data_IF_047699677510
#
_entry.id   IF_047699677510
#
_cell.length_a   1.000
_cell.length_b   1.000
_cell.length_c   1.000
_cell.angle_alpha   90.00
_cell.angle_beta   90.00
_cell.angle_gamma   90.00
#
_symmetry.space_group_name_H-M   'P 1'
#
loop_
_entity.id
_entity.type
_entity.pdbx_description
1 polymer ?
#
# COMPACT_ATOMS: atom_id res chain seq x y z
N UNK A 1 -9.27 13.22 -23.01
CA UNK A 1 -7.91 11.99 -22.63
C UNK A 1 -7.37 12.62 -21.55
N UNK A 2 -7.22 13.99 -20.65
CA UNK A 2 -6.63 13.89 -19.41
C UNK A 2 -7.59 13.54 -18.43
N UNK A 3 -8.59 13.51 -18.42
CA UNK A 3 -9.56 13.05 -17.65
C UNK A 3 -9.28 11.43 -16.92
N UNK A 4 -8.56 10.60 -17.61
CA UNK A 4 -8.46 8.75 -17.78
C UNK A 4 -6.47 9.33 -17.08
N UNK A 5 -6.04 10.13 -17.45
CA UNK A 5 -4.85 9.92 -16.84
C UNK A 5 -5.02 10.59 -15.80
N UNK A 6 -5.65 11.07 -15.15
CA UNK A 6 -5.81 11.45 -13.30
C UNK A 6 -6.56 10.37 -13.06
N UNK A 7 -7.84 9.89 -13.56
CA UNK A 7 -8.15 8.83 -12.75
C UNK A 7 -7.21 7.33 -12.36
N UNK A 8 -6.38 7.20 -13.69
CA UNK A 8 -5.24 5.95 -13.88
C UNK A 8 -4.38 6.55 -12.49
N UNK A 9 -3.44 7.67 -12.59
CA UNK A 9 -2.80 8.27 -11.89
C UNK A 9 -3.37 7.90 -9.79
N UNK A 10 -4.96 8.03 -9.58
CA UNK A 10 -4.87 7.58 -8.52
C UNK A 10 -5.47 6.39 -8.34
N UNK A 11 -5.90 5.44 -8.97
CA UNK A 11 -5.87 4.21 -8.97
C UNK A 11 -4.48 3.61 -8.74
N UNK A 12 -3.23 3.65 -9.09
CA UNK A 12 -2.17 3.60 -9.27
C UNK A 12 -1.31 4.16 -7.66
N UNK A 13 -1.58 5.16 -7.20
CA UNK A 13 -1.33 5.68 -5.45
C UNK A 13 -1.96 5.01 -4.70
N UNK A 14 -3.53 4.86 -4.92
CA UNK A 14 -4.18 4.12 -3.86
C UNK A 14 -4.20 2.70 -3.82
N UNK A 15 -3.23 2.14 -5.12
CA UNK A 15 -2.62 0.38 -4.97
C UNK A 15 -1.92 -0.06 -3.43
N UNK A 16 -0.52 1.04 -3.66
CA UNK A 16 0.53 0.69 -2.37
C UNK A 16 0.01 1.11 -1.09
N UNK A 17 -1.21 2.04 -0.99
CA UNK A 17 -1.48 2.95 0.08
C UNK A 17 -2.59 1.60 0.60
N UNK A 18 -3.52 1.04 -0.01
CA UNK A 18 -4.26 -0.40 0.38
C UNK A 18 -3.39 -1.30 0.65
N UNK A 19 -2.30 -1.75 0.26
CA UNK A 19 -1.26 -2.40 0.73
C UNK A 19 -0.53 -2.39 2.21
N UNK A 20 -0.22 -1.18 2.45
CA UNK A 20 -0.21 -0.77 3.47
C UNK A 20 -0.78 -0.66 5.06
N UNK A 21 -1.74 -0.29 4.49
CA UNK A 21 -3.22 -0.57 5.18
C UNK A 21 -3.73 -1.92 5.56
N UNK A 22 -3.33 -3.02 4.43
CA UNK A 22 -4.34 -4.17 4.16
C UNK A 22 -3.17 -4.52 5.40
N UNK A 23 -1.84 -5.02 5.15
CA UNK A 23 -0.75 -5.67 5.69
C UNK A 23 -0.32 -5.46 7.34
N UNK A 24 -1.13 -3.93 7.88
CA UNK A 24 -0.86 -3.18 8.97
C UNK A 24 -1.88 -4.02 9.61
N UNK A 25 -2.91 -4.03 9.24
CA UNK A 25 -4.53 -4.61 9.86
C UNK A 25 -4.09 -6.33 10.10
N UNK A 26 -3.69 -6.55 8.98
CA UNK A 26 -3.16 -7.87 9.17
C UNK A 26 -2.27 -8.34 10.40
N UNK A 27 -1.49 -7.62 10.39
CA UNK A 27 -0.36 -7.79 11.50
C UNK A 27 -1.24 -7.15 13.15
N UNK A 28 -2.12 -6.26 12.87
CA UNK A 28 -2.41 -5.47 13.83
C UNK A 28 -3.42 -7.34 15.20
N UNK A 29 -3.81 -7.87 14.02
CA UNK A 29 -4.63 -8.99 14.33
C UNK A 29 -3.74 -10.21 15.07
N UNK A 30 -2.63 -10.10 15.08
CA UNK A 30 -1.74 -11.05 15.91
C UNK A 30 -1.62 -10.59 17.66
N UNK A 31 -1.88 -11.55 18.52
CA UNK A 31 -1.96 -11.14 19.68
C UNK A 31 -0.84 -11.20 20.37
N UNK A 32 0.30 -11.03 19.76
CA UNK A 32 1.80 -11.50 20.83
C UNK A 32 2.39 -10.33 20.21
N UNK A 33 1.76 -9.32 19.35
CA UNK A 33 3.27 -8.38 18.99
C UNK A 33 3.28 -7.21 20.17
N UNK A 34 4.63 -7.33 20.62
CA UNK A 34 5.13 -5.85 21.30
C UNK A 34 4.24 -4.89 20.98
N UNK A 35 3.97 -3.94 22.49
CA UNK A 35 3.42 -2.74 22.33
C UNK A 35 3.82 -1.84 21.64
N UNK A 36 4.87 -1.28 21.29
CA UNK A 36 5.45 -0.21 20.89
C UNK A 36 5.65 -0.31 19.36
N UNK A 37 5.52 -1.76 18.83
CA UNK A 37 5.21 -2.39 17.34
C UNK A 37 3.95 -2.00 16.73
N UNK A 38 2.67 -2.71 18.26
CA UNK A 38 1.79 -2.38 17.49
C UNK A 38 1.52 -0.98 17.49
N UNK A 39 1.58 0.06 18.03
CA UNK A 39 1.85 1.44 17.95
C UNK A 39 2.66 2.09 16.97
N UNK A 40 3.34 1.43 16.20
CA UNK A 40 3.81 1.96 14.89
C UNK A 40 2.66 1.39 13.86
N UNK A 41 2.28 0.37 13.84
CA UNK A 41 1.63 -0.07 12.86
C UNK A 41 0.48 0.34 12.76
N UNK A 42 -0.30 0.96 13.94
CA UNK A 42 -1.41 1.58 14.10
C UNK A 42 -1.26 2.70 13.60
N UNK A 43 -0.18 3.81 13.65
CA UNK A 43 0.46 5.35 13.33
C UNK A 43 0.14 4.92 11.69
N UNK A 44 0.79 3.83 11.00
CA UNK A 44 0.90 4.03 9.76
C UNK A 44 -0.19 3.41 9.43
N UNK A 45 -1.14 2.45 9.69
CA UNK A 45 -2.32 2.46 9.26
C UNK A 45 -3.25 3.66 9.02
N UNK A 46 -3.28 4.94 10.06
CA UNK A 46 -4.03 5.65 10.28
C UNK A 46 -3.40 7.21 9.29
N UNK A 47 -1.70 7.06 8.93
CA UNK A 47 -1.07 7.73 8.09
C UNK A 47 -1.68 7.61 6.41
N UNK A 48 -1.44 6.39 6.29
CA UNK A 48 -1.95 5.77 5.18
C UNK A 48 -3.18 5.86 4.46
N UNK A 49 -4.24 5.84 5.21
CA UNK A 49 -5.82 6.02 5.71
C UNK A 49 -6.17 7.71 4.99
N UNK A 50 -5.17 8.53 5.85
CA UNK A 50 -5.18 9.73 5.42
C UNK A 50 -4.89 10.29 4.27
N UNK A 51 -3.41 9.96 3.62
CA UNK A 51 -3.22 9.98 2.34
C UNK A 51 -4.00 9.39 1.10
N UNK A 52 -5.09 9.15 1.18
CA UNK A 52 -6.40 8.42 0.42
C UNK A 52 -7.20 9.57 0.59
N UNK A 53 -7.46 10.23 1.43
CA UNK A 53 -7.87 11.75 1.93
C UNK A 53 -7.63 12.69 0.85
N UNK A 54 -6.00 12.41 1.00
CA UNK A 54 -5.26 14.30 0.46
C UNK A 54 -5.63 13.47 -1.40
N UNK A 55 -5.02 12.03 -1.77
CA UNK A 55 -5.53 11.83 -3.05
C UNK A 55 -7.05 12.37 -3.61
N UNK A 56 -8.00 12.19 -2.53
CA UNK A 56 -9.22 12.21 -3.39
C UNK A 56 -9.47 14.14 -3.80
N UNK A 57 -8.44 14.96 -2.66
CA UNK A 57 -8.59 16.11 -2.40
C UNK A 57 -7.44 16.51 -4.10
N UNK A 58 -7.09 15.99 -4.62
CA UNK A 58 -5.87 16.44 -5.58
C UNK A 58 -6.71 15.99 -7.06
N UNK A 59 -8.14 15.71 -7.13
CA UNK A 59 -9.32 15.66 -8.22
C UNK A 59 -10.51 16.31 -7.65
N UNK A 60 -10.50 17.21 -7.62
CA UNK A 60 -11.49 17.81 -7.09
C UNK A 60 -12.46 18.69 -7.68
N UNK A 61 -11.96 18.99 -9.06
CA UNK A 61 -12.46 19.20 -10.44
C UNK A 61 -11.92 19.96 -11.55
N UNK A 62 -10.75 19.99 -11.97
CA UNK A 62 -10.06 20.33 -13.24
C UNK A 62 -9.12 19.25 -13.40
N UNK A 63 -8.54 19.33 -14.57
CA UNK A 63 -7.10 18.66 -15.35
C UNK A 63 -6.20 19.07 -14.79
N UNK A 64 -5.81 19.24 -13.17
CA UNK A 64 -4.76 19.75 -13.19
C UNK A 64 -4.27 19.21 -11.36
N UNK A 65 -2.93 18.70 -11.32
CA UNK A 65 -3.36 18.34 -9.59
C UNK A 65 -2.23 19.77 -9.17
N UNK A 66 -2.78 20.07 -7.70
CA UNK A 66 -2.89 21.54 -6.73
C UNK A 66 -1.67 21.33 -6.22
N UNK A 67 -0.66 21.84 -5.79
CA UNK A 67 0.88 21.79 -5.34
C UNK A 67 0.27 21.82 -3.75
N UNK A 68 -0.19 22.71 -3.08
CA UNK A 68 -1.11 22.42 -1.78
C UNK A 68 -1.27 21.06 -1.38
N UNK A 69 -1.58 20.32 -2.66
CA UNK A 69 -2.59 19.11 -2.29
C UNK A 69 -1.08 17.67 -2.65
N UNK A 70 -0.21 18.00 -3.34
CA UNK A 70 0.43 17.08 -3.46
C UNK A 70 1.96 17.09 -2.27
N UNK A 71 2.15 18.50 -2.02
CA UNK A 71 2.85 18.77 -0.92
C UNK A 71 2.49 18.03 0.65
N UNK A 72 0.88 17.90 0.73
CA UNK A 72 0.54 17.26 1.75
C UNK A 72 0.48 15.81 1.72
N UNK A 73 0.35 15.66 0.54
CA UNK A 73 0.27 14.18 0.34
C UNK A 73 2.24 13.57 0.72
N UNK A 74 3.15 14.64 0.17
CA UNK A 74 4.70 13.89 0.07
C UNK A 74 5.09 14.38 1.60
N UNK A 75 4.12 14.98 2.39
CA UNK A 75 4.63 15.10 3.86
C UNK A 75 4.25 13.86 4.55
N UNK A 76 3.12 13.32 4.10
CA UNK A 76 2.34 12.01 4.65
C UNK A 76 3.36 11.29 4.09
N UNK A 77 3.70 10.86 2.96
CA UNK A 77 4.68 9.63 2.84
C UNK A 77 5.83 9.38 3.38
N UNK A 78 6.38 11.03 3.62
CA UNK A 78 7.79 11.18 4.56
C UNK A 78 7.43 10.62 5.92
N UNK A 79 6.18 10.89 6.66
CA UNK A 79 6.08 10.35 7.86
C UNK A 79 5.55 8.85 7.70
N UNK A 80 4.78 7.86 6.35
CA UNK A 80 4.15 6.88 6.21
C UNK A 80 5.84 6.18 6.91
N UNK A 81 6.49 6.16 5.75
CA UNK A 81 8.52 6.22 5.60
C UNK A 81 9.22 6.07 6.83
N UNK A 82 9.24 7.38 7.71
CA UNK A 82 9.58 7.21 8.52
C UNK A 82 8.67 6.47 9.94
N UNK A 83 7.82 6.18 10.24
CA UNK A 83 7.21 4.88 10.95
C UNK A 83 7.03 3.97 10.19
N UNK A 84 7.38 3.22 8.94
CA UNK A 84 7.45 2.34 8.80
C UNK A 84 9.30 1.87 8.75
N UNK A 85 9.95 2.13 8.85
CA UNK A 85 11.45 2.38 9.26
C UNK A 85 11.27 2.05 10.71
N UNK A 86 11.22 2.59 11.34
CA UNK A 86 10.69 2.39 12.85
C UNK A 86 10.55 1.12 13.02
N UNK A 87 9.34 0.42 12.65
CA UNK A 87 8.35 -0.41 12.75
C UNK A 87 9.22 -1.95 12.60
N UNK A 88 10.23 -1.56 11.33
CA UNK A 88 11.46 -2.65 11.02
C UNK A 88 11.93 -3.01 12.16
N UNK A 89 12.97 -1.92 12.65
CA UNK A 89 14.05 -1.91 13.87
C UNK A 89 13.27 -2.62 15.15
N UNK A 90 12.04 -2.41 15.17
CA UNK A 90 11.14 -2.91 16.39
C UNK A 90 10.37 -4.76 16.16
N UNK A 91 10.48 -4.51 14.87
CA UNK A 91 10.06 -6.09 14.09
C UNK A 91 10.28 -7.63 15.15
N UNK A 92 9.12 -8.09 15.49
CA UNK A 92 9.36 -9.49 15.63
C UNK A 92 9.32 -10.45 14.73
N UNK A 93 10.17 -11.11 14.56
CA UNK A 93 10.60 -12.57 13.63
C UNK A 93 9.68 -12.52 12.72
N UNK A 94 7.96 -13.07 13.37
CA UNK A 94 6.64 -13.37 12.81
C UNK A 94 6.48 -12.40 11.66
N UNK A 95 6.49 -11.03 12.24
CA UNK A 95 6.33 -9.76 11.29
C UNK A 95 7.20 -9.22 10.15
N UNK A 96 8.33 -9.73 10.04
CA UNK A 96 9.48 -9.51 8.83
C UNK A 96 8.82 -9.40 7.82
N UNK A 97 8.58 -10.65 6.97
CA UNK A 97 7.87 -10.97 5.97
C UNK A 97 6.70 -9.48 5.32
N UNK A 98 5.61 -9.89 6.37
CA UNK A 98 4.60 -8.49 5.97
C UNK A 98 5.17 -7.19 5.87
N UNK A 99 6.32 -6.60 7.24
CA UNK A 99 6.90 -5.75 7.22
C UNK A 99 7.87 -5.23 5.91
N UNK A 100 8.29 -6.33 5.03
CA UNK A 100 9.15 -6.32 3.61
C UNK A 100 7.96 -5.98 2.99
N UNK A 101 6.50 -6.52 2.91
CA UNK A 101 5.47 -6.30 1.61
C UNK A 101 5.45 -4.65 1.90
N UNK A 102 5.20 -4.07 3.37
CA UNK A 102 4.81 -2.86 3.54
C UNK A 102 5.77 -2.11 2.97
N UNK A 103 6.84 -2.20 3.45
CA UNK A 103 8.12 -1.11 2.98
C UNK A 103 8.31 -1.27 1.73
N UNK A 104 7.96 -2.07 0.79
CA UNK A 104 7.92 -2.29 -1.06
C UNK A 104 6.78 -1.62 -0.94
N UNK A 105 5.57 -1.28 -0.53
CA UNK A 105 4.51 -0.72 -0.98
C UNK A 105 4.71 1.20 -0.56
N UNK A 106 5.50 1.45 0.33
CA UNK A 106 5.55 2.60 0.72
C UNK A 106 7.09 3.40 -0.34
N UNK A 107 7.73 2.36 -0.50
CA UNK A 107 8.62 2.91 -1.63
C UNK A 107 8.23 3.01 -3.11
N UNK A 108 7.26 2.03 -3.11
CA UNK A 108 6.50 2.36 -4.90
C UNK A 108 5.63 3.47 -4.49
N UNK A 109 4.85 3.85 -3.21
CA UNK A 109 3.94 5.12 -2.69
C UNK A 109 5.23 6.57 -3.53
N UNK A 110 6.54 6.26 -2.72
CA UNK A 110 7.41 7.24 -2.48
C UNK A 110 7.77 7.35 -4.09
N UNK A 111 8.04 6.85 -5.22
CA UNK A 111 8.70 6.94 -6.94
C UNK A 111 7.02 7.47 -7.15
N UNK A 112 5.54 7.13 -6.91
CA UNK A 112 5.06 7.56 -7.99
C UNK A 112 4.50 9.67 -7.06
N UNK A 113 5.03 9.46 -6.16
CA UNK A 113 4.61 11.04 -5.44
C UNK A 113 5.53 11.53 -5.54
N UNK A 114 7.26 11.21 -6.06
CA UNK A 114 8.43 11.66 -6.90
C UNK A 114 8.17 12.39 -8.52
N UNK A 115 7.49 11.01 -9.09
CA UNK A 115 7.19 11.36 -10.34
C UNK A 115 6.38 12.27 -10.98
N UNK A 116 5.38 12.49 -9.62
CA UNK A 116 4.22 13.78 -9.88
C UNK A 116 4.97 14.76 -9.84
N UNK A 117 6.06 15.13 -9.66
CA UNK A 117 6.57 16.80 -8.97
C UNK A 117 7.73 17.14 -10.59
N UNK A 118 7.78 16.06 -10.94
CA UNK A 118 8.69 16.43 -12.45
C UNK A 118 8.35 16.52 -13.34
N UNK A 119 8.21 18.05 -14.10
CA UNK A 119 7.42 18.27 -15.07
C UNK A 119 7.75 17.78 -16.38
N UNK A 120 7.31 16.69 -16.95
CA UNK A 120 7.21 16.23 -18.52
C UNK A 120 7.30 15.05 -17.88
N UNK A 121 7.20 14.26 -16.55
CA UNK A 121 6.78 12.93 -16.36
C UNK A 121 5.91 12.48 -16.96
N UNK A 122 5.99 12.13 -18.08
CA UNK A 122 5.04 11.01 -18.76
C UNK A 122 5.47 10.22 -18.53
N UNK A 123 4.15 9.31 -17.26
CA UNK A 123 3.50 7.98 -17.39
C UNK A 123 4.38 7.29 -17.84
N UNK A 124 5.63 6.78 -17.27
CA UNK A 124 6.26 5.89 -17.72
C UNK A 124 5.14 4.72 -16.77
N UNK A 125 4.19 4.32 -16.98
CA UNK A 125 3.32 3.35 -16.46
C UNK A 125 3.73 1.75 -17.65
N UNK A 126 4.92 1.47 -17.72
CA UNK A 126 5.09 0.25 -18.06
C UNK A 126 6.07 -0.35 -18.03
N UNK A 127 6.38 -0.80 -16.68
CA UNK A 127 7.49 -1.76 -15.99
C UNK A 127 7.56 -1.76 -14.99
N UNK A 128 6.79 -2.08 -14.19
CA UNK A 128 6.42 -2.96 -12.94
C UNK A 128 5.23 -3.83 -12.36
N UNK A 129 4.84 -4.25 -13.23
CA UNK A 129 3.78 -5.48 -12.72
C UNK A 129 4.28 -7.02 -13.40
N UNK A 130 4.98 -7.51 -12.84
CA UNK A 130 5.16 -8.72 -12.22
C UNK A 130 6.08 -9.32 -10.87
N UNK A 131 5.15 -8.84 -10.03
CA UNK A 131 5.32 -9.69 -9.05
C UNK A 131 4.44 -11.15 -8.71
N UNK A 132 4.89 -12.03 -9.79
CA UNK A 132 3.95 -13.24 -9.87
C UNK A 132 3.81 -13.94 -8.34
N UNK A 133 2.72 -13.56 -7.87
CA UNK A 133 2.32 -14.26 -6.60
C UNK A 133 1.93 -15.68 -7.01
N UNK A 134 3.61 -16.30 -6.91
CA UNK A 134 3.35 -17.80 -6.79
C UNK A 134 2.68 -18.74 -5.91
N UNK A 135 1.56 -18.60 -6.29
CA UNK A 135 0.58 -19.06 -5.07
C UNK A 135 0.69 -20.50 -5.78
N UNK A 136 1.89 -21.13 -4.89
CA UNK A 136 1.25 -22.75 -4.75
C UNK A 136 0.13 -23.41 -4.75
N UNK A 137 -0.02 -24.22 -5.60
CA UNK A 137 -1.21 -25.17 -6.29
C UNK A 137 -2.34 -25.07 -5.36
N UNK A 138 -3.52 -25.65 -5.75
CA UNK A 138 -4.72 -25.81 -4.98
C UNK A 138 -4.54 -27.21 -5.31
N UNK A 139 -4.41 -27.96 -4.13
CA UNK A 139 -4.69 -29.44 -3.89
C UNK A 139 -6.28 -29.03 -4.22
N UNK A 140 -6.70 -30.10 -4.70
CA UNK A 140 -8.32 -30.40 -4.81
C UNK A 140 -8.49 -31.84 -3.78
N UNK A 141 -7.95 -31.55 -2.67
CA UNK A 141 -8.76 -32.57 -1.89
C UNK A 141 -10.54 -33.07 -2.48
N UNK A 142 -10.29 -34.29 -3.44
CA UNK A 142 -11.46 -34.85 -3.80
C UNK A 142 -11.56 -35.73 -2.95
N UNK A 143 -12.66 -35.29 -1.92
CA UNK A 143 -12.95 -36.37 -0.92
C UNK A 143 -14.40 -37.25 -1.84
N UNK A 144 -13.80 -38.88 -1.77
CA UNK A 144 -14.50 -39.72 -2.21
C UNK A 144 -15.52 -39.98 -1.24
N UNK A 145 -16.73 -39.36 -1.60
CA UNK A 145 -17.97 -39.46 -0.93
C UNK A 145 -19.07 -40.91 -1.42
N UNK A 146 -18.37 -41.91 -0.57
CA UNK A 146 -18.55 -43.30 -0.27
C UNK A 146 -20.95 -43.44 -0.86
N UNK A 147 -20.64 -43.93 -1.66
CA UNK A 147 -22.20 -44.17 -2.26
C UNK A 147 -22.93 -45.04 -1.04
N UNK A 148 -22.95 -45.64 0.37
CA UNK A 148 -23.68 -46.24 1.04
C UNK A 148 -23.59 -46.31 2.12
N UNK A 149 -24.28 -44.73 2.12
CA UNK A 149 -24.77 -44.30 3.45
C UNK A 149 -26.18 -43.13 3.18
N UNK A 150 -27.39 -44.36 3.16
CA UNK A 150 -28.74 -44.54 2.79
C UNK A 150 -29.81 -44.11 2.16
#
# INVERSE_FOLDING_TARGET
MAGEQIRNLRHELRTPINHIVGYAELLLDEPELPAGFRELLTLLGELARESLGAIASIVSDAESVEPDALSSLRAKVEQIEAAGAQARTLAPESATADLARISEAIARLESLVTDLETPGGSATLAAATQVEVDTSAPVVLVVDDDAANR
#
